data_IF_846266349839
#
_entry.id   IF_846266349839
#
_cell.length_a   1.000
_cell.length_b   1.000
_cell.length_c   1.000
_cell.angle_alpha   90.00
_cell.angle_beta   90.00
_cell.angle_gamma   90.00
#
_symmetry.space_group_name_H-M   'P 1'
#
loop_
_entity.id
_entity.type
_entity.pdbx_description
1 polymer ?
#
# COMPACT_ATOMS: atom_id res chain seq x y z
N UNK A 1 11.97 -16.42 2.49
CA UNK A 1 10.94 -14.75 3.19
C UNK A 1 10.53 -14.64 1.32
N UNK A 2 9.71 -14.58 1.24
CA UNK A 2 8.83 -14.27 -0.47
C UNK A 2 9.47 -12.58 -0.12
N UNK A 3 10.10 -12.64 -1.62
CA UNK A 3 10.15 -10.68 -1.74
C UNK A 3 9.01 -10.48 -1.42
N UNK A 4 8.87 -9.18 -1.26
CA UNK A 4 7.61 -8.27 -0.98
C UNK A 4 7.19 -7.40 -2.56
N UNK A 5 6.11 -7.37 -2.84
CA UNK A 5 5.76 -7.27 -3.89
C UNK A 5 5.21 -5.54 -4.08
N UNK A 6 5.72 -4.75 -5.30
CA UNK A 6 5.27 -3.20 -5.37
C UNK A 6 4.55 -3.36 -6.78
N UNK A 7 3.09 -2.56 -6.17
CA UNK A 7 2.32 -2.34 -7.26
C UNK A 7 2.32 -0.66 -7.40
N UNK A 8 2.21 -0.31 -8.85
CA UNK A 8 1.67 1.14 -9.29
C UNK A 8 0.32 0.68 -9.74
N UNK A 9 -0.25 1.57 -9.41
CA UNK A 9 -1.90 2.07 -9.90
C UNK A 9 -1.87 3.50 -10.42
N UNK A 10 -2.31 3.60 -11.09
CA UNK A 10 -2.91 4.77 -11.64
C UNK A 10 -4.30 4.83 -11.60
N UNK A 11 -4.94 5.65 -10.70
CA UNK A 11 -6.15 5.78 -9.94
C UNK A 11 -7.00 6.82 -10.89
N UNK A 12 -8.01 7.10 -11.31
CA UNK A 12 -9.12 8.29 -11.29
C UNK A 12 -8.94 9.07 -9.97
N UNK A 13 -9.41 10.60 -10.12
CA UNK A 13 -9.40 10.94 -9.23
C UNK A 13 -10.95 10.80 -8.56
N UNK A 14 -11.04 10.32 -7.31
CA UNK A 14 -12.22 10.35 -6.22
C UNK A 14 -12.38 9.35 -5.56
N UNK A 15 -12.98 8.87 -4.80
CA UNK A 15 -12.84 7.45 -3.43
C UNK A 15 -12.23 6.39 -4.32
N UNK A 16 -11.78 5.69 -3.75
CA UNK A 16 -11.01 4.52 -3.91
C UNK A 16 -11.38 3.35 -3.10
N UNK A 17 -11.68 2.27 -2.96
CA UNK A 17 -11.85 1.48 -2.10
C UNK A 17 -11.01 0.02 -2.26
N UNK A 18 -9.99 -0.11 -1.51
CA UNK A 18 -9.05 -1.10 -1.59
C UNK A 18 -9.38 -2.18 -0.68
N UNK A 19 -9.40 -3.43 -0.86
CA UNK A 19 -9.80 -4.44 -0.58
C UNK A 19 -8.75 -5.53 -0.32
N UNK A 20 -8.29 -6.20 1.05
CA UNK A 20 -7.72 -7.50 1.40
C UNK A 20 -8.07 -7.83 1.56
N UNK A 21 -8.01 -9.29 1.23
CA UNK A 21 -8.89 -10.56 2.10
C UNK A 21 -7.93 -11.95 2.10
N UNK A 22 -7.67 -12.04 3.12
CA UNK A 22 -7.14 -13.73 3.62
C UNK A 22 -8.98 -14.90 3.77
N UNK A 23 -8.26 -15.31 4.97
CA UNK A 23 -9.48 -15.75 5.74
C UNK A 23 -10.61 -15.07 6.40
N UNK A 24 -10.24 -13.67 6.80
CA UNK A 24 -10.59 -12.43 6.86
C UNK A 24 -10.60 -11.29 5.89
N UNK A 25 -11.72 -10.21 5.59
CA UNK A 25 -11.77 -9.17 4.76
C UNK A 25 -11.38 -7.61 5.47
N UNK A 26 -10.29 -7.10 4.87
CA UNK A 26 -10.00 -5.48 4.99
C UNK A 26 -10.33 -4.83 4.50
N UNK A 27 -10.94 -3.45 4.45
CA UNK A 27 -10.97 -2.33 3.65
C UNK A 27 -10.33 -1.27 4.18
N UNK A 28 -9.35 -0.44 2.89
CA UNK A 28 -8.90 0.88 3.20
C UNK A 28 -9.74 1.70 1.82
N UNK A 29 -10.45 2.66 2.55
CA UNK A 29 -11.02 3.64 1.70
C UNK A 29 -10.34 4.93 1.61
N UNK A 30 -9.55 5.78 0.35
CA UNK A 30 -8.39 6.40 0.33
C UNK A 30 -9.34 7.69 -0.79
N UNK A 31 -9.55 8.63 -0.52
CA UNK A 31 -9.62 9.88 -1.55
C UNK A 31 -8.52 10.31 -2.05
N UNK A 32 -8.31 9.54 -3.19
CA UNK A 32 -7.22 10.62 -4.77
C UNK A 32 -7.56 11.41 -5.30
N UNK A 33 -6.72 12.77 -4.88
CA UNK A 33 -6.64 13.71 -5.20
C UNK A 33 -5.86 13.86 -6.52
N UNK A 34 -5.94 14.47 -8.04
CA UNK A 34 -4.97 14.24 -8.46
C UNK A 34 -3.72 14.95 -8.17
N UNK A 35 -2.82 14.67 -9.03
CA UNK A 35 -1.39 15.09 -8.72
C UNK A 35 -0.72 14.59 -7.21
N UNK A 36 -1.17 14.00 -6.42
CA UNK A 36 -0.38 13.40 -5.01
C UNK A 36 -0.49 11.72 -5.66
N UNK A 37 0.38 11.41 -5.03
CA UNK A 37 0.90 10.12 -4.69
C UNK A 37 0.61 9.29 -3.31
N UNK A 38 0.12 8.57 -3.47
CA UNK A 38 -0.70 7.65 -2.03
C UNK A 38 -0.30 6.26 -1.77
N UNK A 39 0.24 6.19 -0.39
CA UNK A 39 1.06 5.03 -0.04
C UNK A 39 0.16 3.96 0.70
N UNK A 40 -0.06 2.84 0.07
CA UNK A 40 -1.09 1.78 0.79
C UNK A 40 -0.09 0.94 1.23
N UNK A 41 0.09 0.34 2.65
CA UNK A 41 0.81 -0.98 2.88
C UNK A 41 0.33 -1.93 3.03
N UNK A 42 0.10 -2.83 2.44
CA UNK A 42 -0.73 -4.47 2.38
C UNK A 42 0.80 -5.69 3.33
N UNK A 43 -0.64 -6.26 4.12
CA UNK A 43 0.74 -7.66 4.86
C UNK A 43 -0.59 -8.17 5.57
N UNK A 44 0.05 -9.26 5.83
CA UNK A 44 -0.63 -10.39 6.78
C UNK A 44 0.30 -10.57 7.69
N UNK A 45 -0.32 -10.33 8.85
CA UNK A 45 -0.15 -10.37 9.89
C UNK A 45 -0.57 -12.20 10.72
N UNK A 46 0.70 -12.71 11.37
CA UNK A 46 0.42 -13.92 11.72
C UNK A 46 -0.22 -13.33 13.33
N UNK A 47 -1.45 -13.87 13.47
CA UNK A 47 -2.44 -13.39 14.38
C UNK A 47 -2.56 -15.47 15.11
N UNK A 48 -2.60 -15.31 16.23
CA UNK A 48 -2.69 -17.39 17.18
C UNK A 48 -3.78 -18.37 16.40
N UNK A 49 -4.42 -17.97 15.77
CA UNK A 49 -5.35 -18.72 14.86
C UNK A 49 -5.93 -18.39 13.44
N UNK A 50 -5.73 -17.18 13.22
CA UNK A 50 -5.84 -17.04 11.62
C UNK A 50 -4.58 -16.05 10.85
N UNK A 51 -4.26 -16.27 9.68
CA UNK A 51 -3.62 -14.95 9.11
C UNK A 51 -4.58 -13.66 8.99
N UNK A 52 -4.52 -12.95 9.92
CA UNK A 52 -5.25 -11.50 9.40
C UNK A 52 -4.86 -9.98 8.48
N UNK A 53 -5.50 -10.36 7.32
CA UNK A 53 -4.87 -9.25 6.74
C UNK A 53 -4.89 -7.81 6.82
N UNK A 54 -4.15 -7.14 6.79
CA UNK A 54 -3.98 -5.67 7.25
C UNK A 54 -3.81 -4.29 5.65
N UNK A 55 -4.42 -3.35 5.92
CA UNK A 55 -4.30 -2.58 5.05
C UNK A 55 -4.33 -1.20 5.46
N UNK A 56 -3.36 -0.68 5.03
CA UNK A 56 -2.69 0.79 5.86
C UNK A 56 -2.43 1.59 4.98
N UNK A 57 -2.99 3.00 5.25
CA UNK A 57 -2.50 4.01 4.48
C UNK A 57 -1.23 4.51 5.00
N UNK A 58 0.04 4.58 4.63
CA UNK A 58 1.24 5.15 5.36
C UNK A 58 1.68 6.36 4.99
N UNK A 59 2.68 7.22 5.47
CA UNK A 59 2.73 8.49 5.10
C UNK A 59 3.85 7.96 4.07
N UNK A 60 4.26 8.83 3.17
CA UNK A 60 5.17 8.91 2.24
C UNK A 60 6.26 8.47 2.58
N UNK A 61 7.00 9.19 3.77
CA UNK A 61 8.20 8.65 4.24
C UNK A 61 8.99 7.61 4.61
N UNK A 62 7.36 6.53 5.30
CA UNK A 62 7.53 5.13 5.08
C UNK A 62 7.51 4.34 4.19
N UNK A 63 6.36 4.67 3.00
CA UNK A 63 6.53 4.32 1.76
C UNK A 63 7.38 4.36 0.96
N UNK A 64 7.63 5.56 0.53
CA UNK A 64 9.57 5.03 0.27
C UNK A 64 10.13 4.35 0.61
N UNK A 65 10.55 4.95 1.95
CA UNK A 65 11.67 3.27 3.05
C UNK A 65 10.94 2.15 2.81
N UNK A 66 10.63 1.35 2.14
CA UNK A 66 9.73 0.47 2.07
C UNK A 66 9.84 0.11 0.64
N UNK A 67 9.17 0.74 -0.18
CA UNK A 67 9.75 0.21 -1.80
C UNK A 67 11.28 0.51 -1.98
N UNK A 68 12.15 0.95 -1.62
CA UNK A 68 13.62 0.82 -2.11
C UNK A 68 13.97 -0.34 -1.15
N UNK A 69 13.51 -0.89 -0.42
CA UNK A 69 13.77 -2.45 0.10
C UNK A 69 13.84 -3.37 -0.58
N UNK A 70 12.46 -3.09 -1.23
CA UNK A 70 11.77 -4.07 -2.43
C UNK A 70 12.49 -4.25 -3.47
N UNK A 71 12.44 -2.82 -3.71
CA UNK A 71 12.74 -2.56 -5.57
C UNK A 71 13.79 -1.43 -5.37
N UNK A 72 15.05 -1.55 -5.43
CA UNK A 72 16.01 -0.42 -5.54
C UNK A 72 15.68 0.49 -6.69
N UNK A 73 15.24 -0.05 -7.58
CA UNK A 73 15.62 0.76 -8.71
C UNK A 73 14.34 1.30 -9.41
N UNK A 74 13.31 1.33 -8.56
CA UNK A 74 12.16 2.32 -8.72
C UNK A 74 12.42 3.75 -8.09
N UNK A 75 12.29 4.45 -8.99
CA UNK A 75 12.18 5.84 -8.99
C UNK A 75 11.24 6.76 -8.44
N UNK A 76 10.45 7.04 -6.98
CA UNK A 76 9.53 7.67 -6.88
C UNK A 76 9.77 9.45 -7.13
N UNK A 77 8.72 10.01 -8.10
CA UNK A 77 8.55 11.53 -7.71
C UNK A 77 8.50 12.06 -6.52
N UNK A 78 9.78 12.60 -5.59
CA UNK A 78 9.00 13.74 -4.54
C UNK A 78 8.33 14.60 -4.93
N UNK A 79 8.33 14.91 -5.74
CA UNK A 79 7.33 16.24 -6.05
C UNK A 79 6.11 16.11 -6.23
N UNK A 80 5.49 14.86 -6.14
CA UNK A 80 3.93 14.46 -6.40
C UNK A 80 3.39 13.66 -4.74
N UNK A 81 4.48 13.93 -4.03
CA UNK A 81 4.16 13.27 -2.53
C UNK A 81 4.23 14.01 -1.08
#
# INVERSE_FOLDING_TARGET
MTPGQVLIYSAKSGLHTFTARTESKVAAIIDVKPGKLYFVQCGVSMGALVFAPYLRQVTPKTGIAAIRKINPALTINEALV
#
